data_IF_263633111205
#
_entry.id   IF_263633111205
#
_cell.length_a   1.000
_cell.length_b   1.000
_cell.length_c   1.000
_cell.angle_alpha   90.00
_cell.angle_beta   90.00
_cell.angle_gamma   90.00
#
_symmetry.space_group_name_H-M   'P 1'
#
loop_
_entity.id
_entity.type
_entity.pdbx_description
1 polymer ?
#
# COMPACT_ATOMS: atom_id res chain seq x y z
N UNK A 1 -20.72 9.11 -0.61
CA UNK A 1 -20.12 8.71 -1.51
C UNK A 1 -18.67 8.53 -1.92
N UNK A 2 -17.91 8.62 -0.65
CA UNK A 2 -16.31 8.94 -1.10
C UNK A 2 -15.64 7.51 -1.78
N UNK A 3 -15.71 7.26 -2.68
CA UNK A 3 -15.30 6.16 -3.24
C UNK A 3 -13.43 6.07 -2.95
N UNK A 4 -12.95 5.92 -1.88
CA UNK A 4 -11.64 5.85 -1.46
C UNK A 4 -11.29 4.32 -3.11
N UNK A 5 -10.80 4.94 -3.83
CA UNK A 5 -10.14 4.13 -5.08
C UNK A 5 -9.08 3.32 -4.22
N UNK A 6 -9.67 1.86 -4.01
CA UNK A 6 -8.68 0.28 -3.23
C UNK A 6 -8.12 0.20 -4.17
N UNK A 7 -6.56 1.03 -4.47
CA UNK A 7 -6.19 0.14 -5.32
C UNK A 7 -4.91 -0.87 -4.54
N UNK A 8 -5.78 -2.53 -4.69
CA UNK A 8 -5.95 -3.29 -4.17
C UNK A 8 -4.27 -4.08 -4.91
N UNK A 9 -3.86 -3.77 -6.48
CA UNK A 9 -3.00 -4.27 -6.92
C UNK A 9 -1.82 -4.14 -5.95
N UNK A 10 -1.18 -2.89 -5.31
CA UNK A 10 -0.12 -2.16 -4.63
C UNK A 10 -0.19 -2.77 -3.36
N UNK A 11 -1.32 -3.22 -2.92
CA UNK A 11 -1.44 -4.09 -1.77
C UNK A 11 -0.76 -5.54 -1.81
N UNK A 12 -1.53 -6.04 -2.35
CA UNK A 12 -0.95 -7.20 -3.21
C UNK A 12 0.09 -7.39 -3.53
N UNK A 13 0.80 -6.89 -4.45
CA UNK A 13 2.41 -6.84 -5.05
C UNK A 13 3.20 -6.63 -3.30
N UNK A 14 2.97 -5.84 -2.66
CA UNK A 14 3.59 -5.75 -1.16
C UNK A 14 3.28 -7.40 -0.73
N UNK A 15 2.46 -7.81 -0.46
CA UNK A 15 2.34 -9.07 0.32
C UNK A 15 2.76 -10.15 -0.60
N UNK A 16 2.75 -10.46 -2.37
CA UNK A 16 3.97 -11.33 -2.88
C UNK A 16 5.09 -11.43 -2.99
N UNK A 17 5.47 -10.00 -2.55
CA UNK A 17 6.54 -9.89 -3.26
C UNK A 17 7.98 -10.74 -1.81
N UNK A 18 8.81 -11.43 -2.52
CA UNK A 18 9.47 -12.23 -1.71
C UNK A 18 11.21 -11.87 -2.14
N UNK A 19 11.57 -10.75 -2.65
CA UNK A 19 12.70 -10.36 -3.13
C UNK A 19 13.12 -8.87 -2.64
N UNK A 20 12.50 -8.64 -1.72
CA UNK A 20 12.19 -7.04 -1.05
C UNK A 20 12.36 -6.01 -2.44
N UNK A 21 11.85 -6.21 -3.27
CA UNK A 21 11.53 -5.14 -4.27
C UNK A 21 11.20 -3.96 -3.94
N UNK A 22 11.39 -2.68 -4.34
CA UNK A 22 10.69 -1.65 -3.95
C UNK A 22 9.20 -0.90 -4.53
N UNK A 23 8.56 -0.73 -4.17
CA UNK A 23 7.27 -0.57 -3.95
C UNK A 23 7.45 1.35 -5.00
N UNK A 24 7.05 1.83 -5.99
CA UNK A 24 7.16 2.85 -6.71
C UNK A 24 5.26 3.31 -6.68
N UNK A 25 5.05 4.26 -6.27
CA UNK A 25 3.57 4.41 -6.52
C UNK A 25 3.43 6.41 -6.77
N UNK A 26 2.40 6.30 -7.20
CA UNK A 26 2.21 7.43 -7.30
C UNK A 26 1.57 8.50 -6.72
N UNK A 27 1.59 9.29 -6.47
CA UNK A 27 0.84 9.98 -5.22
C UNK A 27 -1.10 10.79 -5.51
N UNK A 28 -1.17 10.10 -6.90
CA UNK A 28 -2.72 10.29 -7.29
C UNK A 28 -3.21 8.68 -7.14
N UNK A 29 -2.62 7.80 -6.63
CA UNK A 29 -2.89 6.21 -6.42
C UNK A 29 -3.82 6.35 -5.03
N UNK A 30 -5.08 5.90 -5.15
CA UNK A 30 -6.09 5.39 -3.77
C UNK A 30 -4.77 4.61 -2.40
N UNK A 31 -3.77 3.94 -2.80
CA UNK A 31 -3.30 3.08 -2.28
C UNK A 31 -2.17 4.36 -1.43
N UNK A 32 -1.79 5.85 -1.91
CA UNK A 32 -0.84 6.41 -1.72
C UNK A 32 -1.20 6.80 -0.02
N UNK A 33 -2.40 7.28 0.46
CA UNK A 33 -2.14 8.13 1.69
C UNK A 33 -1.98 6.69 2.76
N UNK A 34 -1.85 5.73 2.29
CA UNK A 34 -1.72 4.21 3.35
C UNK A 34 -0.28 3.68 2.91
N UNK A 35 0.28 3.65 1.88
CA UNK A 35 1.51 2.99 1.43
C UNK A 35 2.31 3.92 1.76
N UNK A 36 2.21 4.97 1.04
CA UNK A 36 3.01 6.48 0.45
C UNK A 36 4.17 6.99 1.08
N UNK A 37 4.24 6.73 2.77
CA UNK A 37 5.63 7.00 3.31
C UNK A 37 6.65 5.70 3.82
N UNK A 38 6.11 4.58 2.79
CA UNK A 38 7.46 3.58 3.27
C UNK A 38 7.88 3.33 1.20
N UNK A 39 6.71 3.57 0.25
CA UNK A 39 6.99 3.61 -1.25
C UNK A 39 8.06 4.95 -1.42
N UNK A 40 8.41 5.00 -2.74
CA UNK A 40 8.73 5.91 -3.37
C UNK A 40 7.73 6.53 -4.14
N UNK A 41 7.43 7.38 -3.69
CA UNK A 41 6.25 8.72 -4.41
C UNK A 41 6.61 8.69 -6.27
N UNK A 42 6.06 8.58 -6.96
CA UNK A 42 6.46 9.38 -8.56
C UNK A 42 4.78 10.14 -9.03
N UNK A 43 5.18 11.05 -9.27
CA UNK A 43 3.96 11.65 -10.57
C UNK A 43 3.79 11.42 -11.85
N UNK A 44 2.96 10.95 -12.36
CA UNK A 44 2.48 10.01 -13.54
C UNK A 44 2.51 11.17 -14.98
N UNK A 45 3.13 12.48 -14.16
CA UNK A 45 2.92 13.45 -15.20
C UNK A 45 4.49 14.09 -15.45
N UNK A 46 5.66 13.40 -14.69
CA UNK A 46 7.22 13.75 -14.79
C UNK A 46 7.67 12.23 -14.94
N UNK A 47 7.72 11.94 -16.15
CA UNK A 47 8.62 11.20 -16.50
C UNK A 47 10.10 11.08 -16.21
N UNK A 48 10.89 12.46 -16.56
CA UNK A 48 12.15 12.54 -15.55
C UNK A 48 11.95 12.24 -14.64
N UNK A 49 11.83 12.40 -13.54
CA UNK A 49 11.84 12.41 -12.19
C UNK A 49 11.25 10.66 -11.54
N UNK A 50 10.38 10.36 -12.84
CA UNK A 50 10.37 8.70 -12.66
C UNK A 50 10.79 7.65 -12.81
N UNK A 51 11.81 7.98 -14.12
CA UNK A 51 12.93 7.73 -14.62
C UNK A 51 14.14 7.82 -13.52
N UNK A 52 13.90 8.82 -12.69
CA UNK A 52 15.41 9.16 -11.69
C UNK A 52 14.79 7.86 -9.97
N UNK A 53 13.64 7.82 -10.08
CA UNK A 53 13.44 7.13 -8.57
C UNK A 53 13.06 5.60 -9.07
N UNK A 54 12.86 5.41 -10.38
CA UNK A 54 13.23 3.81 -10.65
C UNK A 54 14.80 3.76 -10.50
N UNK A 55 15.52 4.48 -10.88
CA UNK A 55 17.10 3.78 -10.90
C UNK A 55 17.34 4.08 -9.10
N UNK A 56 17.16 5.24 -8.51
CA UNK A 56 17.10 5.05 -7.32
C UNK A 56 16.57 3.69 -6.65
N UNK A 57 15.35 3.20 -7.15
CA UNK A 57 15.16 1.64 -6.80
C UNK A 57 15.63 1.24 -6.85
N UNK A 58 16.49 0.97 -8.18
CA UNK A 58 17.50 -0.37 -8.54
C UNK A 58 18.50 -0.26 -8.04
N UNK A 59 19.00 0.63 -7.87
CA UNK A 59 20.23 0.52 -6.64
C UNK A 59 20.21 0.58 -5.50
N UNK A 60 18.75 0.85 -4.80
CA UNK A 60 18.85 1.09 -3.19
C UNK A 60 19.81 0.04 -2.64
N UNK A 61 19.97 0.01 -1.76
CA UNK A 61 21.14 -0.67 -0.98
C UNK A 61 20.34 -2.04 -0.90
N UNK A 62 20.58 -3.10 -0.30
CA UNK A 62 19.51 -4.35 0.08
C UNK A 62 19.11 -4.39 1.25
N UNK A 63 19.95 -3.79 2.16
CA UNK A 63 19.16 -3.46 3.78
C UNK A 63 18.67 -2.40 3.62
N UNK A 64 18.28 -1.52 3.06
CA UNK A 64 17.26 -0.28 3.22
C UNK A 64 15.84 -0.90 1.91
N UNK A 65 16.07 -1.51 0.62
CA UNK A 65 14.96 -2.62 0.31
C UNK A 65 14.09 -3.22 1.60
N UNK A 66 14.85 -4.16 1.87
CA UNK A 66 14.38 -4.91 2.91
C UNK A 66 13.58 -4.03 4.39
N UNK A 67 14.20 -3.28 4.80
CA UNK A 67 13.32 -2.33 5.62
C UNK A 67 11.98 -1.49 5.15
N UNK A 68 12.12 -1.61 4.18
CA UNK A 68 10.94 -0.62 3.12
C UNK A 68 9.67 -1.68 3.03
N UNK A 69 10.31 -2.83 2.52
CA UNK A 69 9.40 -3.69 2.22
C UNK A 69 8.99 -4.98 3.82
N UNK A 70 9.70 -4.64 4.75
CA UNK A 70 9.25 -5.19 6.12
C UNK A 70 8.23 -4.15 5.90
N UNK A 71 8.24 -2.88 6.46
CA UNK A 71 7.13 -2.03 6.81
C UNK A 71 5.94 -1.87 6.00
N UNK A 72 6.16 -2.10 4.75
CA UNK A 72 5.30 -2.02 3.93
C UNK A 72 4.09 -3.18 3.91
N UNK A 73 4.78 -4.55 4.26
CA UNK A 73 3.86 -5.84 4.62
C UNK A 73 3.15 -5.53 5.96
N UNK A 74 4.03 -5.14 7.22
CA UNK A 74 2.78 -4.69 8.38
C UNK A 74 2.15 -3.70 8.50
N UNK A 75 2.23 -2.78 7.70
CA UNK A 75 1.02 -1.73 7.16
C UNK A 75 0.02 -2.51 6.79
N UNK A 76 0.28 -3.26 5.32
CA UNK A 76 -0.91 -3.66 4.85
C UNK A 76 -1.67 -4.95 5.55
N UNK A 77 -1.13 -5.78 6.45
CA UNK A 77 -1.68 -6.57 7.55
C UNK A 77 -2.36 -5.86 8.59
N UNK A 78 -1.81 -4.98 9.01
CA UNK A 78 -2.76 -4.26 10.28
C UNK A 78 -3.55 -3.37 9.33
N UNK A 79 -3.93 -2.89 8.42
CA UNK A 79 -4.98 -2.52 7.46
C UNK A 79 -5.80 -3.46 7.70
N UNK A 80 -5.99 -4.46 7.23
CA UNK A 80 -6.52 -6.09 6.54
C UNK A 80 -7.17 -5.96 7.85
N UNK A 81 -6.57 -6.38 8.94
CA UNK A 81 -7.21 -6.56 10.49
C UNK A 81 -8.23 -5.97 10.61
N UNK A 82 -7.90 -4.51 11.18
CA UNK A 82 -8.91 -3.38 10.70
C UNK A 82 -10.02 -3.32 10.38
N UNK A 83 -9.63 -3.59 8.71
CA UNK A 83 -10.89 -4.08 8.05
C UNK A 83 -11.55 -4.97 8.55
N UNK A 84 -10.98 -6.48 8.58
CA UNK A 84 -12.10 -7.77 9.10
C UNK A 84 -12.73 -7.09 10.11
N UNK A 85 -12.49 -7.02 11.38
CA UNK A 85 -12.88 -6.01 12.72
C UNK A 85 -13.94 -5.18 12.63
N UNK A 86 -13.96 -4.22 11.42
CA UNK A 86 -14.85 -3.43 11.30
C UNK A 86 -16.71 -4.72 10.41
N UNK A 87 -16.23 -5.19 9.42
CA UNK A 87 -16.59 -6.22 9.16
C UNK A 87 -17.64 -6.74 9.69
N UNK A 88 -16.79 -7.37 10.97
CA UNK A 88 -17.33 -8.34 11.71
C UNK A 88 -18.48 -7.37 12.88
N UNK A 89 -18.24 -6.20 13.23
CA UNK A 89 -19.38 -5.30 14.02
C UNK A 89 -20.42 -4.23 13.03
N UNK A 90 -20.31 -4.50 11.77
CA UNK A 90 -20.92 -4.05 10.84
C UNK A 90 -22.64 -5.02 11.11
N UNK A 91 -21.52 -6.52 10.57
CA UNK A 91 -22.46 -7.85 10.39
C UNK A 91 -23.76 -7.81 11.75
N UNK A 92 -22.66 -7.77 12.82
CA UNK A 92 -23.52 -7.94 14.03
C UNK A 92 -24.84 -6.82 14.45
N UNK A 93 -24.52 -5.56 13.93
CA UNK A 93 -25.19 -4.48 13.87
C UNK A 93 -26.43 -4.69 13.19
N UNK A 94 -25.78 -5.15 12.01
CA UNK A 94 -27.21 -5.32 10.84
C UNK A 94 -28.16 -6.36 11.75
N UNK A 95 -27.38 -7.85 12.55
CA UNK A 95 -27.98 -8.51 13.00
C UNK A 95 -29.25 -7.97 14.24
N UNK A 96 -28.75 -7.10 14.90
CA UNK A 96 -29.72 -6.58 16.17
C UNK A 96 -30.55 -5.75 15.44
N UNK A 97 -30.75 -5.10 14.04
CA UNK A 97 -31.63 -4.19 13.70
C UNK A 97 -33.03 -5.02 13.00
N UNK A 98 -32.22 -6.08 12.36
CA UNK A 98 -33.23 -7.53 12.20
C UNK A 98 -34.13 -8.21 12.88
N UNK A 99 -33.64 -7.65 14.33
CA UNK A 99 -34.96 -8.62 15.20
C UNK A 99 -35.38 -7.49 15.99
#
# INVERSE_FOLDING_TARGET
>A
MHSRRYELVAKEGVLVNQREGVLLLSEFAGAYYELGDQALTVSPFDIHSTAETLHQALVMPAEERGQRAKALREQVRNASVKLWFQTQVDDALKGLRQS
#
